data_IF_330293262896
#
_entry.id   IF_330293262896
#
_cell.length_a   1.000
_cell.length_b   1.000
_cell.length_c   1.000
_cell.angle_alpha   90.00
_cell.angle_beta   90.00
_cell.angle_gamma   90.00
#
_symmetry.space_group_name_H-M   'P 1'
#
loop_
_entity.id
_entity.type
_entity.pdbx_description
1 polymer ?
#
# COMPACT_ATOMS: atom_id res chain seq x y z
N UNK A 1 8.57 -23.53 3.79
CA UNK A 1 7.37 -22.40 4.06
C UNK A 1 7.67 -21.67 5.25
N UNK A 2 8.19 -20.49 5.10
CA UNK A 2 8.51 -19.81 6.37
C UNK A 2 7.45 -18.94 6.14
N UNK A 3 6.91 -18.29 7.32
CA UNK A 3 6.65 -16.72 7.41
C UNK A 3 6.92 -15.66 7.81
N UNK A 4 6.29 -14.59 6.39
CA UNK A 4 6.72 -13.30 6.87
C UNK A 4 5.42 -12.16 7.12
N UNK A 5 6.00 -11.78 8.15
CA UNK A 5 5.02 -10.76 8.51
C UNK A 5 5.20 -9.23 7.85
N UNK A 6 4.11 -8.98 7.27
CA UNK A 6 4.43 -7.05 6.88
C UNK A 6 3.40 -6.27 7.56
N UNK A 7 4.49 -5.27 8.00
CA UNK A 7 3.53 -4.00 9.15
C UNK A 7 3.29 -3.03 8.58
N UNK A 8 2.22 -2.33 8.15
CA UNK A 8 2.13 -1.56 7.46
C UNK A 8 2.11 0.15 8.72
N UNK A 9 2.36 0.97 8.57
CA UNK A 9 2.55 1.89 9.64
C UNK A 9 2.13 3.08 9.24
N UNK A 10 2.56 3.39 8.11
CA UNK A 10 2.28 5.00 7.26
C UNK A 10 1.53 5.19 5.60
N UNK A 11 0.88 5.77 5.33
CA UNK A 11 0.52 5.97 4.03
C UNK A 11 0.75 7.59 3.74
N UNK A 12 1.56 7.61 2.33
CA UNK A 12 1.01 9.32 2.15
C UNK A 12 0.64 9.59 0.57
N UNK A 13 -0.54 9.65 1.09
CA UNK A 13 -1.59 9.90 -0.42
C UNK A 13 -1.87 11.13 -1.10
N UNK A 14 -2.02 10.40 -2.60
CA UNK A 14 -1.40 11.51 -3.95
C UNK A 14 -0.92 12.89 -3.25
N UNK A 15 0.64 12.18 -3.98
CA UNK A 15 1.69 13.08 -3.53
C UNK A 15 1.91 13.05 -4.68
N UNK A 16 2.48 14.58 -4.84
CA UNK A 16 3.13 15.16 -6.12
C UNK A 16 4.80 14.51 -6.43
N UNK A 17 5.48 15.00 -4.92
CA UNK A 17 6.67 14.04 -4.83
C UNK A 17 6.82 12.71 -5.47
N UNK A 18 6.04 12.01 -5.93
CA UNK A 18 6.08 10.48 -6.08
C UNK A 18 5.17 10.40 -7.12
N UNK A 19 4.98 11.03 -8.07
CA UNK A 19 4.58 11.17 -9.32
C UNK A 19 3.20 11.29 -9.45
N UNK A 20 2.42 11.70 -8.79
CA UNK A 20 0.64 12.35 -9.21
C UNK A 20 0.86 13.46 -9.61
N UNK A 21 -0.35 13.04 -10.92
CA UNK A 21 -0.01 14.22 -12.11
C UNK A 21 -1.77 14.35 -12.01
N UNK A 22 -2.08 14.54 -13.07
CA UNK A 22 -3.61 14.74 -13.79
C UNK A 22 -4.25 13.81 -14.10
N UNK A 23 -3.42 12.40 -14.74
CA UNK A 23 -4.48 11.51 -14.61
C UNK A 23 -3.94 10.32 -13.92
N UNK A 24 -2.94 10.45 -12.84
CA UNK A 24 -2.67 9.50 -11.90
C UNK A 24 -2.39 10.01 -10.37
N UNK A 25 -3.04 9.35 -9.51
CA UNK A 25 -2.90 9.31 -8.01
C UNK A 25 -2.10 8.67 -7.90
N UNK A 26 -0.60 9.15 -7.49
CA UNK A 26 0.25 7.76 -6.63
C UNK A 26 0.28 8.43 -5.34
N UNK A 27 0.53 7.20 -4.35
CA UNK A 27 0.40 7.25 -3.35
C UNK A 27 1.90 6.39 -2.65
N UNK A 28 2.49 6.75 -1.60
CA UNK A 28 3.17 5.83 -0.86
C UNK A 28 2.82 4.79 0.32
N UNK A 29 3.00 3.96 0.30
CA UNK A 29 2.93 3.25 1.49
C UNK A 29 4.05 2.60 2.04
N UNK A 30 4.44 2.85 3.67
CA UNK A 30 5.72 2.10 4.37
C UNK A 30 5.25 1.44 5.14
N UNK A 31 5.84 0.49 5.41
CA UNK A 31 6.19 -1.01 5.87
C UNK A 31 7.22 -1.61 6.16
N UNK A 32 7.13 -2.43 7.77
CA UNK A 32 8.31 -3.30 8.11
C UNK A 32 7.75 -4.61 7.42
N UNK A 33 9.08 -5.18 6.80
CA UNK A 33 9.21 -6.89 6.43
C UNK A 33 9.70 -7.56 7.45
N UNK A 34 9.24 -8.50 8.42
CA UNK A 34 10.15 -9.53 9.43
C UNK A 34 9.81 -10.79 8.67
N UNK A 35 11.33 -11.40 8.29
CA UNK A 35 11.22 -12.73 8.29
C UNK A 35 12.28 -13.48 9.25
N UNK A 36 12.02 -14.81 9.76
CA UNK A 36 12.83 -14.87 11.07
C UNK A 36 13.22 -13.71 11.72
N UNK A 37 14.33 -13.63 11.87
CA UNK A 37 14.50 -12.18 13.32
C UNK A 37 14.93 -11.53 11.85
N UNK A 38 15.27 -11.12 10.66
CA UNK A 38 15.45 -10.11 10.02
C UNK A 38 13.94 -9.26 9.57
N UNK A 39 14.44 -8.03 10.08
CA UNK A 39 13.15 -6.87 9.91
C UNK A 39 13.99 -5.89 8.80
N UNK A 40 13.49 -5.45 7.82
CA UNK A 40 13.79 -4.93 6.72
C UNK A 40 12.44 -3.67 7.20
N UNK A 41 12.63 -2.36 6.69
CA UNK A 41 11.97 -1.21 6.25
C UNK A 41 11.85 -0.52 5.21
N UNK A 42 10.77 -0.63 4.15
CA UNK A 42 10.15 -0.27 3.21
C UNK A 42 9.27 0.52 2.60
N UNK A 43 9.16 0.54 1.73
CA UNK A 43 7.85 1.29 1.18
C UNK A 43 7.72 0.85 -0.35
N UNK A 44 6.45 0.63 -0.84
CA UNK A 44 5.56 0.68 -2.19
C UNK A 44 4.52 1.60 -2.49
N UNK A 45 4.94 1.84 -3.74
CA UNK A 45 3.81 2.94 -4.70
C UNK A 45 2.55 2.19 -5.39
N UNK A 46 1.47 3.32 -4.81
CA UNK A 46 -0.22 2.42 -5.39
C UNK A 46 -0.36 3.87 -6.28
N UNK A 47 -0.77 3.18 -7.33
CA UNK A 47 -1.51 4.35 -8.62
C UNK A 47 -2.15 3.85 -8.20
N UNK A 48 -3.39 4.75 -8.87
CA UNK A 48 -4.85 4.58 -9.38
C UNK A 48 -4.85 6.02 -10.07
N UNK A 49 -6.35 6.01 -11.14
CA UNK A 49 -7.04 7.18 -12.06
C UNK A 49 -7.21 8.26 -11.15
N UNK A 50 -6.83 9.39 -12.11
CA UNK A 50 -7.78 10.74 -11.44
C UNK A 50 -9.17 10.16 -11.41
N UNK A 51 -9.97 10.90 -10.50
CA UNK A 51 -11.58 10.59 -10.73
C UNK A 51 -12.38 9.08 -10.31
N UNK A 52 -10.99 8.11 -10.35
CA UNK A 52 -11.77 6.74 -9.99
C UNK A 52 -11.92 6.44 -8.52
N UNK A 53 -12.63 5.22 -7.71
CA UNK A 53 -13.49 5.27 -6.79
C UNK A 53 -12.53 5.19 -5.80
N UNK A 54 -12.18 5.36 -4.88
CA UNK A 54 -11.28 5.20 -3.69
C UNK A 54 -11.14 3.70 -2.79
N UNK A 55 -13.28 3.56 -3.18
CA UNK A 55 -13.21 1.89 -2.62
C UNK A 55 -13.83 0.84 -3.72
N UNK A 56 -13.36 1.09 -5.37
CA UNK A 56 -13.96 0.03 -6.05
C UNK A 56 -13.07 0.75 -7.67
N UNK A 57 -12.32 1.47 -7.56
CA UNK A 57 -11.66 1.91 -8.51
C UNK A 57 -10.37 0.59 -8.16
N UNK A 58 -9.84 0.83 -9.64
CA UNK A 58 -8.34 -0.36 -9.73
C UNK A 58 -7.43 0.48 -9.61
N UNK A 59 -6.34 -0.42 -8.62
CA UNK A 59 -5.23 0.25 -8.27
C UNK A 59 -4.19 -0.81 -8.44
N UNK A 60 -2.99 0.16 -8.67
CA UNK A 60 -1.81 -0.49 -9.37
C UNK A 60 -0.76 -0.91 -7.94
N UNK A 61 -0.16 -1.87 -7.50
CA UNK A 61 0.31 -1.70 -6.30
C UNK A 61 1.84 -2.15 -6.41
N UNK A 62 2.81 -1.47 -6.48
CA UNK A 62 4.33 -1.45 -7.12
C UNK A 62 4.90 -2.49 -6.19
N UNK A 63 5.77 -2.89 -6.66
CA UNK A 63 6.63 -3.98 -5.58
C UNK A 63 7.58 -3.19 -4.18
N UNK A 64 7.83 -3.97 -3.18
CA UNK A 64 8.80 -3.10 -1.85
C UNK A 64 9.85 -2.72 -2.68
N UNK A 65 10.47 -1.11 -2.56
CA UNK A 65 11.57 -1.00 -3.03
C UNK A 65 12.45 -1.26 -1.72
N UNK A 66 13.70 -1.83 -1.79
CA UNK A 66 15.13 -2.00 -1.31
C UNK A 66 14.76 -3.17 -0.47
N UNK A 67 14.00 -4.37 -1.64
CA UNK A 67 13.87 -5.95 -0.78
C UNK A 67 14.02 -6.42 -2.13
N UNK A 68 14.73 -7.22 -2.18
CA UNK A 68 15.18 -8.43 -3.32
C UNK A 68 14.89 -9.80 -2.97
N UNK A 69 14.65 -10.21 -1.54
CA UNK A 69 14.38 -11.45 -1.12
C UNK A 69 13.15 -12.39 -1.35
N UNK A 70 12.99 -13.38 -1.11
CA UNK A 70 11.80 -14.36 -1.02
C UNK A 70 10.41 -13.40 -0.83
N UNK A 71 9.71 -13.34 -1.53
CA UNK A 71 8.55 -12.76 -1.29
C UNK A 71 6.96 -13.27 -2.15
N UNK A 72 6.21 -13.34 -0.79
CA UNK A 72 5.08 -13.56 -1.56
C UNK A 72 4.17 -12.11 -2.17
N UNK A 73 4.46 -11.94 -3.62
CA UNK A 73 3.61 -10.84 -4.06
C UNK A 73 2.12 -10.86 -4.18
N UNK A 74 1.71 -11.68 -4.10
CA UNK A 74 -0.09 -11.82 -4.25
C UNK A 74 -0.68 -11.30 -2.71
N UNK A 75 0.01 -12.20 -1.65
CA UNK A 75 -0.07 -11.78 -0.41
C UNK A 75 0.09 -10.27 -0.04
N UNK A 76 1.32 -9.61 -0.64
CA UNK A 76 1.52 -7.86 -0.61
C UNK A 76 0.72 -7.63 -0.80
N UNK A 77 0.33 -7.75 -2.58
CA UNK A 77 -0.68 -7.03 -3.06
C UNK A 77 -2.04 -7.00 -2.38
N UNK A 78 -2.58 -7.86 -1.92
CA UNK A 78 -3.83 -7.98 -1.66
C UNK A 78 -4.17 -7.20 0.13
N UNK A 79 -2.70 -7.09 1.03
CA UNK A 79 -2.64 -6.54 2.11
C UNK A 79 -2.43 -5.09 1.81
N UNK A 80 -1.25 -4.54 1.13
CA UNK A 80 -1.36 -3.53 0.89
C UNK A 80 -2.90 -2.50 0.18
N UNK A 81 -3.59 -3.16 -0.78
CA UNK A 81 -4.76 -2.71 -1.38
C UNK A 81 -5.66 -3.04 -0.16
N UNK A 82 -5.86 -3.76 0.73
CA UNK A 82 -6.47 -4.28 1.97
C UNK A 82 -6.04 -2.63 3.02
N UNK A 83 -5.22 -1.99 2.84
CA UNK A 83 -4.41 -1.49 3.99
C UNK A 83 -4.86 0.30 3.60
N UNK A 84 -4.76 0.46 2.18
CA UNK A 84 -4.75 1.43 1.33
C UNK A 84 -6.41 2.11 1.63
N UNK A 85 -7.59 1.10 1.19
CA UNK A 85 -8.68 1.43 1.15
C UNK A 85 -9.24 1.55 2.06
N UNK A 86 -8.84 0.39 3.21
CA UNK A 86 -8.65 1.15 4.62
C UNK A 86 -8.68 2.78 4.80
N UNK A 87 -7.31 3.14 4.63
CA UNK A 87 -7.68 4.93 4.62
C UNK A 87 -8.46 6.04 4.03
N UNK A 88 -8.83 5.56 2.97
CA UNK A 88 -9.64 5.85 2.05
C UNK A 88 -10.42 6.08 1.64
N UNK A 89 -10.98 4.71 1.68
CA UNK A 89 -12.65 4.41 1.38
C UNK A 89 -13.51 4.70 2.50
N UNK A 90 -14.77 4.62 2.12
CA UNK A 90 -15.93 4.92 3.29
C UNK A 90 -15.99 4.51 4.93
N UNK A 91 -14.68 3.50 4.63
CA UNK A 91 -14.43 2.64 5.86
C UNK A 91 -13.69 3.11 7.05
N UNK A 92 -12.85 4.48 6.24
CA UNK A 92 -11.74 5.34 6.81
C UNK A 92 -11.72 5.82 8.24
N UNK A 93 -11.45 5.68 9.09
CA UNK A 93 -11.58 6.42 10.50
C UNK A 93 -10.98 7.82 10.48
N UNK A 94 -10.48 8.23 9.19
CA UNK A 94 -9.96 9.68 8.96
C UNK A 94 -10.65 10.62 8.75
N UNK A 95 -10.93 10.56 7.49
CA UNK A 95 -11.70 11.46 6.57
C UNK A 95 -12.60 11.01 6.09
N UNK A 96 -14.13 11.16 6.33
CA UNK A 96 -15.06 10.42 6.21
C UNK A 96 -15.40 11.36 4.83
N UNK A 97 -15.41 11.14 3.68
CA UNK A 97 -15.96 11.86 2.86
C UNK A 97 -17.26 10.98 2.16
N UNK A 98 -18.20 11.41 2.78
CA UNK A 98 -19.77 10.85 2.63
C UNK A 98 -20.64 12.37 1.25
N UNK A 99 -20.42 11.11 0.27
CA UNK A 99 -21.70 12.17 -0.95
C UNK A 99 -20.82 13.69 -1.74
N UNK A 100 -19.34 13.17 -1.65
CA UNK A 100 -18.66 14.25 -2.24
C UNK A 100 -17.90 13.13 -3.53
N UNK A 101 -18.92 14.00 -4.84
CA UNK A 101 -17.63 14.07 -5.43
C UNK A 101 -16.84 14.89 -6.20
N UNK A 102 -15.16 14.65 -6.85
CA UNK A 102 -14.55 15.36 -7.32
C UNK A 102 -13.87 16.46 -6.38
N UNK A 103 -13.64 15.87 -4.99
CA UNK A 103 -12.70 15.88 -3.81
C UNK A 103 -10.88 15.54 -4.63
N UNK A 104 -10.36 16.68 -4.89
CA UNK A 104 -8.70 16.33 -5.07
C UNK A 104 -8.20 16.40 -3.67
N UNK A 105 -8.01 15.26 -2.83
CA UNK A 105 -7.46 15.43 -1.29
C UNK A 105 -5.42 15.20 -1.60
N UNK A 106 -4.53 15.79 -1.42
CA UNK A 106 -3.09 16.04 -2.08
C UNK A 106 -2.40 15.93 -0.94
N UNK A 107 -1.37 15.21 -1.02
CA UNK A 107 -0.24 15.08 0.13
C UNK A 107 -0.75 14.66 1.97
N UNK A 108 -1.85 14.24 1.72
CA UNK A 108 -2.17 13.48 3.35
C UNK A 108 -1.11 12.78 3.72
N UNK A 109 -1.13 12.58 4.80
CA UNK A 109 -0.13 11.42 5.68
C UNK A 109 -1.17 11.00 6.95
N UNK A 110 -1.36 9.61 6.48
CA UNK A 110 -2.30 8.94 7.25
C UNK A 110 -1.12 7.91 8.31
N UNK A 111 -1.37 8.41 10.03
CA UNK A 111 -0.62 7.16 10.50
C UNK A 111 -1.10 6.02 11.18
N UNK A 112 -1.55 5.14 10.92
CA UNK A 112 -2.15 3.63 11.08
C UNK A 112 -1.43 2.49 10.75
N UNK A 113 -1.89 1.82 11.87
CA UNK A 113 -0.74 0.55 11.89
C UNK A 113 -1.80 -0.62 11.12
N UNK A 114 -1.15 -2.02 10.23
CA UNK A 114 -1.89 -3.06 9.83
C UNK A 114 -0.74 -3.86 9.31
N UNK A 115 -1.32 -5.04 10.37
CA UNK A 115 -0.34 -6.02 10.60
C UNK A 115 -0.86 -7.41 9.51
N UNK A 116 -0.37 -8.43 8.54
CA UNK A 116 -0.79 -8.99 8.39
C UNK A 116 0.33 -10.13 8.24
N UNK A 117 0.19 -11.66 8.34
CA UNK A 117 1.26 -12.92 8.21
C UNK A 117 1.07 -12.85 6.44
N UNK A 118 1.98 -13.66 6.12
CA UNK A 118 2.05 -14.00 4.43
C UNK A 118 3.17 -15.16 4.43
N UNK A 119 2.57 -16.63 4.08
CA UNK A 119 3.55 -17.06 3.69
C UNK A 119 4.35 -16.86 2.65
N UNK A 120 5.44 -17.09 2.90
CA UNK A 120 6.81 -17.02 1.77
C UNK A 120 7.47 -18.42 1.94
N UNK A 121 7.72 -18.73 0.32
CA UNK A 121 8.64 -19.88 0.09
C UNK A 121 10.01 -19.63 -0.06
N UNK A 122 10.57 -19.84 0.75
CA UNK A 122 11.94 -19.96 0.83
C UNK A 122 12.97 -20.20 -0.61
N UNK A 123 12.48 -21.18 -1.99
CA UNK A 123 12.22 -21.55 -3.00
C UNK A 123 12.43 -21.04 -4.20
N UNK A 124 11.96 -19.72 -3.93
CA UNK A 124 11.32 -19.18 -5.23
C UNK A 124 12.13 -17.85 -5.90
N UNK A 125 13.65 -18.06 -5.81
CA UNK A 125 14.19 -17.04 -6.53
C UNK A 125 14.40 -17.62 -7.93
N UNK A 126 13.15 -17.39 -8.54
CA UNK A 126 12.92 -18.16 -10.12
C UNK A 126 11.79 -16.77 -10.97
N UNK A 127 12.65 -15.78 -11.26
CA UNK A 127 11.80 -15.10 -12.68
C UNK A 127 11.90 -15.66 -13.85
#
# INVERSE_FOLDING_TARGET
MGTAKITFYKCIQNSQDYGSDDEHMVSRIFFTLQIGDRKFDLHADIKQAVGSSYETGPIEVGRPEGYSGPFNYECFRDAAEKYYRSLVGSEARGINIQGGANIRMQNNTFIQKMSVECEVDEGSAGW
#
